data_IF_310494936376
#
_entry.id   IF_310494936376
#
_cell.length_a   1.000
_cell.length_b   1.000
_cell.length_c   1.000
_cell.angle_alpha   90.00
_cell.angle_beta   90.00
_cell.angle_gamma   90.00
#
_symmetry.space_group_name_H-M   'P 1'
#
loop_
_entity.id
_entity.type
_entity.pdbx_description
1 polymer ?
#
# COMPACT_ATOMS: atom_id res chain seq x y z
N UNK A 1 -25.79 -72.37 25.52
CA UNK A 1 -25.65 -71.77 24.41
C UNK A 1 -25.66 -70.24 24.80
N UNK A 2 -24.84 -69.37 25.25
CA UNK A 2 -25.31 -68.19 25.70
C UNK A 2 -24.19 -67.00 24.24
N UNK A 3 -25.10 -66.18 23.25
CA UNK A 3 -25.09 -65.45 22.66
C UNK A 3 -24.15 -64.40 22.67
N UNK A 4 -23.10 -64.23 22.51
CA UNK A 4 -21.99 -62.73 22.75
C UNK A 4 -22.54 -61.92 21.70
N UNK A 5 -23.55 -60.75 22.01
CA UNK A 5 -23.39 -59.46 21.15
C UNK A 5 -22.37 -58.58 20.99
N UNK A 6 -21.76 -58.32 20.05
CA UNK A 6 -20.72 -57.35 20.19
C UNK A 6 -21.44 -56.01 19.56
N UNK A 7 -20.93 -54.93 20.17
CA UNK A 7 -21.66 -54.12 19.95
C UNK A 7 -20.61 -53.42 18.68
N UNK A 8 -21.10 -52.93 17.63
CA UNK A 8 -20.94 -52.33 16.18
C UNK A 8 -20.21 -50.84 16.13
N UNK A 9 -19.02 -50.54 16.44
CA UNK A 9 -18.67 -49.68 16.46
C UNK A 9 -18.87 -48.41 15.32
N UNK A 10 -19.56 -47.43 15.53
CA UNK A 10 -20.17 -46.28 14.38
C UNK A 10 -19.17 -45.06 14.54
N UNK A 11 -18.00 -44.74 14.08
CA UNK A 11 -16.64 -44.20 13.65
C UNK A 11 -17.63 -43.44 12.81
N UNK A 12 -18.40 -41.86 13.60
CA UNK A 12 -19.24 -40.47 12.72
C UNK A 12 -17.76 -39.40 12.90
N UNK A 13 -16.53 -39.83 12.14
CA UNK A 13 -15.71 -38.59 11.87
C UNK A 13 -16.57 -37.54 10.62
N UNK A 14 -17.05 -36.55 11.49
CA UNK A 14 -17.47 -34.89 10.56
C UNK A 14 -16.28 -34.53 9.78
N UNK A 15 -16.47 -34.71 8.69
CA UNK A 15 -15.29 -33.96 7.80
C UNK A 15 -16.12 -32.38 7.57
N UNK A 16 -16.22 -31.76 8.81
CA UNK A 16 -16.55 -30.53 8.47
C UNK A 16 -14.87 -29.44 8.08
N UNK A 17 -14.54 -29.71 6.96
CA UNK A 17 -13.41 -29.32 5.98
C UNK A 17 -13.75 -28.15 4.95
N UNK A 18 -13.07 -27.06 4.91
CA UNK A 18 -13.64 -26.02 3.64
C UNK A 18 -14.65 -25.03 3.85
N UNK A 19 -14.30 -24.02 3.62
CA UNK A 19 -15.11 -22.97 3.60
C UNK A 19 -15.05 -22.58 5.07
N UNK A 20 -14.35 -21.71 5.73
CA UNK A 20 -14.65 -20.88 6.83
C UNK A 20 -13.77 -19.18 6.76
N UNK A 21 -13.27 -19.00 5.52
CA UNK A 21 -12.83 -17.62 5.22
C UNK A 21 -13.59 -16.83 4.73
N UNK A 22 -15.12 -17.14 4.44
CA UNK A 22 -15.97 -15.84 3.98
C UNK A 22 -17.16 -15.55 5.37
N UNK A 23 -16.53 -15.89 6.49
CA UNK A 23 -16.73 -15.22 7.93
C UNK A 23 -16.30 -14.56 8.98
N UNK A 24 -15.79 -13.42 8.44
CA UNK A 24 -15.73 -12.62 9.07
C UNK A 24 -15.43 -11.39 8.95
N UNK A 25 -16.34 -10.15 8.77
CA UNK A 25 -15.85 -8.52 8.57
C UNK A 25 -14.74 -8.09 9.08
N UNK A 26 -13.38 -8.72 9.17
CA UNK A 26 -12.19 -8.01 9.35
C UNK A 26 -11.85 -6.55 8.63
N UNK A 27 -12.28 -5.60 9.54
CA UNK A 27 -11.96 -4.39 9.21
C UNK A 27 -10.54 -4.05 8.17
N UNK A 28 -11.05 -3.71 6.70
CA UNK A 28 -10.01 -3.14 6.17
C UNK A 28 -8.95 -2.12 6.87
N UNK A 29 -7.47 -2.81 7.21
CA UNK A 29 -6.81 -2.19 8.13
C UNK A 29 -6.14 -0.49 7.35
N UNK A 30 -6.40 0.10 8.23
CA UNK A 30 -6.26 1.71 7.72
C UNK A 30 -5.35 2.27 8.86
N UNK A 31 -4.82 3.47 8.38
CA UNK A 31 -4.66 4.03 9.53
C UNK A 31 -5.32 4.84 10.55
N UNK A 32 -5.36 4.78 11.89
CA UNK A 32 -6.20 5.54 12.97
C UNK A 32 -5.58 6.79 13.16
N UNK A 33 -6.39 7.43 13.16
CA UNK A 33 -5.85 9.21 13.97
C UNK A 33 -5.77 8.83 15.62
N UNK A 34 -4.79 8.49 16.19
CA UNK A 34 -4.62 8.56 18.17
C UNK A 34 -5.25 10.19 18.13
N UNK A 35 -5.22 9.71 19.44
CA UNK A 35 -5.98 11.04 20.44
C UNK A 35 -5.43 11.99 20.59
N UNK A 36 -5.61 12.93 20.27
CA UNK A 36 -4.76 14.22 20.77
C UNK A 36 -3.08 14.72 19.62
N UNK A 37 -3.73 13.42 18.39
CA UNK A 37 -2.24 13.78 17.69
C UNK A 37 -3.15 14.08 16.11
N UNK A 38 -2.49 15.03 15.51
CA UNK A 38 -2.82 15.63 13.96
C UNK A 38 -1.75 15.03 13.31
N UNK A 39 -2.39 14.72 11.95
CA UNK A 39 -1.92 13.71 11.04
C UNK A 39 -0.96 15.03 10.14
N UNK A 40 0.01 14.53 10.34
CA UNK A 40 1.39 15.80 9.27
C UNK A 40 1.85 15.60 7.82
N UNK A 41 2.05 13.93 7.56
CA UNK A 41 1.86 13.52 6.52
C UNK A 41 2.11 11.87 6.36
N UNK A 42 1.59 11.46 4.95
CA UNK A 42 1.54 10.11 4.78
C UNK A 42 2.10 9.65 3.85
N UNK A 43 2.87 8.56 3.44
CA UNK A 43 4.03 8.37 2.15
C UNK A 43 3.66 6.69 2.10
N UNK A 44 3.28 6.66 0.93
CA UNK A 44 2.90 5.31 0.49
C UNK A 44 4.02 4.90 -0.82
N UNK A 45 4.13 3.54 -1.07
CA UNK A 45 4.93 2.99 -1.97
C UNK A 45 5.39 1.57 -1.93
N UNK A 46 6.10 1.04 -2.81
CA UNK A 46 6.59 -0.46 -2.38
C UNK A 46 7.93 -0.74 -2.03
N UNK A 47 8.50 -1.34 -0.50
CA UNK A 47 9.41 -1.46 -0.83
C UNK A 47 10.05 -2.66 -0.71
N UNK A 48 11.77 -3.30 -0.68
CA UNK A 48 12.41 -4.44 -0.88
C UNK A 48 11.37 -5.52 0.06
N UNK A 49 11.88 -6.63 -0.69
CA UNK A 49 11.18 -7.51 0.83
C UNK A 49 12.12 -8.68 0.24
N UNK A 50 12.93 -9.29 1.46
CA UNK A 50 13.95 -10.64 0.73
C UNK A 50 13.18 -11.88 0.42
N UNK A 51 12.11 -12.39 0.32
CA UNK A 51 11.24 -13.67 0.97
C UNK A 51 9.96 -13.38 -0.29
N UNK A 52 9.73 -12.02 -0.81
CA UNK A 52 8.34 -11.78 -0.73
C UNK A 52 8.44 -11.20 -2.25
N UNK A 53 7.74 -10.70 -2.90
CA UNK A 53 7.29 -10.10 -4.37
C UNK A 53 7.41 -8.17 -3.66
N UNK A 54 7.57 -7.91 -2.35
CA UNK A 54 7.06 -6.78 -2.25
C UNK A 54 6.66 -6.50 -0.71
N UNK A 55 7.10 -5.07 -0.09
CA UNK A 55 6.52 -4.90 1.14
C UNK A 55 5.89 -3.30 0.86
N UNK A 56 4.48 -3.46 0.14
CA UNK A 56 3.67 -2.01 0.55
C UNK A 56 3.73 -1.79 1.36
N UNK A 57 3.93 -0.72 1.52
CA UNK A 57 4.49 0.35 2.59
C UNK A 57 3.79 1.81 2.51
N UNK A 58 2.87 1.80 3.67
CA UNK A 58 2.01 3.22 3.47
C UNK A 58 2.47 3.69 5.51
N UNK A 59 3.11 4.71 5.70
CA UNK A 59 3.20 5.50 6.79
C UNK A 59 2.37 6.56 6.87
N UNK A 60 2.09 6.67 7.99
CA UNK A 60 1.02 8.29 8.61
C UNK A 60 1.85 8.69 9.72
N UNK A 61 2.52 9.97 9.29
CA UNK A 61 3.34 10.71 10.30
C UNK A 61 2.24 11.51 11.42
N UNK A 62 2.45 11.81 12.62
CA UNK A 62 1.67 12.41 13.52
C UNK A 62 2.53 13.36 14.35
N UNK A 63 2.14 14.74 14.81
CA UNK A 63 2.43 15.16 15.41
C UNK A 63 1.52 15.62 17.01
N UNK A 64 1.92 16.46 17.57
CA UNK A 64 1.53 16.84 18.48
C UNK A 64 0.61 18.49 17.90
N UNK A 65 0.03 19.10 18.79
CA UNK A 65 -0.87 20.46 18.09
C UNK A 65 0.13 21.70 18.21
N UNK A 66 1.71 21.43 18.49
CA UNK A 66 3.08 22.24 18.33
C UNK A 66 3.56 21.87 17.41
N UNK A 67 3.88 20.85 16.31
CA UNK A 67 4.49 20.57 15.39
C UNK A 67 5.27 19.40 15.61
N UNK A 68 5.57 18.88 17.24
CA UNK A 68 6.33 17.93 17.52
C UNK A 68 5.89 17.19 17.33
N UNK A 69 7.02 16.05 16.75
CA UNK A 69 6.97 14.46 16.26
C UNK A 69 6.35 13.90 17.35
N UNK A 70 5.21 12.79 17.46
CA UNK A 70 5.01 12.32 18.43
C UNK A 70 5.03 10.73 17.98
N UNK A 71 4.27 10.15 17.37
CA UNK A 71 3.87 8.58 16.80
C UNK A 71 4.20 8.25 15.22
N UNK A 72 3.93 7.33 14.97
CA UNK A 72 3.44 7.15 13.72
C UNK A 72 2.59 5.65 13.77
N UNK A 73 1.55 5.57 12.51
CA UNK A 73 0.95 4.12 12.29
C UNK A 73 2.07 3.57 10.94
N UNK A 74 2.19 2.51 10.79
CA UNK A 74 2.83 1.80 9.39
C UNK A 74 1.85 0.91 9.19
N UNK A 75 1.17 0.58 8.30
CA UNK A 75 0.82 0.08 7.01
C UNK A 75 1.62 -0.96 6.68
N UNK A 76 1.80 -2.51 6.82
CA UNK A 76 2.81 -3.42 5.90
C UNK A 76 1.75 -4.43 5.30
N UNK A 77 2.19 -4.68 3.92
CA UNK A 77 1.05 -5.92 3.16
C UNK A 77 2.30 -6.61 2.94
N UNK A 78 3.02 -7.71 3.24
CA UNK A 78 3.78 -8.19 2.79
C UNK A 78 3.03 -9.70 1.54
N UNK A 79 3.90 -9.54 0.12
CA UNK A 79 2.86 -9.88 -0.97
C UNK A 79 3.41 -10.71 -1.49
N UNK A 80 2.30 -11.68 -1.54
CA UNK A 80 2.96 -12.81 -2.28
C UNK A 80 3.23 -14.35 -1.55
N UNK A 81 2.73 -14.29 -0.73
CA UNK A 81 2.40 -15.77 0.00
C UNK A 81 1.44 -16.54 -0.25
N UNK A 82 1.25 -18.06 -0.24
CA UNK A 82 1.09 -18.90 -0.53
C UNK A 82 -0.41 -18.96 0.62
N UNK A 83 -0.33 -18.22 1.31
CA UNK A 83 -1.58 -17.81 2.72
C UNK A 83 -1.91 -16.73 1.83
N UNK A 84 -1.53 -15.83 1.10
CA UNK A 84 -2.81 -14.47 0.42
C UNK A 84 -1.36 -13.26 1.38
N UNK A 85 -1.89 -12.29 1.03
CA UNK A 85 -1.10 -11.04 1.42
C UNK A 85 -1.82 -10.85 2.94
N UNK A 86 -0.25 -10.47 3.61
CA UNK A 86 -0.19 -10.23 5.33
C UNK A 86 -0.28 -9.00 5.58
N UNK A 87 -1.55 -7.76 6.27
CA UNK A 87 -1.65 -6.75 6.24
C UNK A 87 -0.89 -6.59 7.98
N UNK A 88 -0.35 -5.73 8.36
CA UNK A 88 0.25 -5.54 9.79
C UNK A 88 0.12 -4.35 10.12
N UNK A 89 -0.44 -3.84 10.97
CA UNK A 89 -0.28 -1.95 11.32
C UNK A 89 0.34 -2.20 12.32
N UNK A 90 1.46 -1.78 12.33
CA UNK A 90 2.88 -0.96 13.67
C UNK A 90 2.47 0.60 13.66
N UNK A 91 2.85 0.42 15.02
CA UNK A 91 2.43 1.77 15.93
C UNK A 91 3.32 2.09 16.60
N UNK A 92 4.22 2.99 16.55
CA UNK A 92 5.78 3.79 17.41
C UNK A 92 5.86 5.11 17.31
N UNK A 93 7.22 5.37 17.39
CA UNK A 93 7.57 6.97 18.14
C UNK A 93 8.12 7.18 16.78
N UNK A 94 8.26 8.36 16.23
CA UNK A 94 9.47 8.90 14.78
C UNK A 94 9.68 10.05 15.67
N UNK A 95 11.38 10.24 15.31
CA UNK A 95 11.85 11.88 15.14
C UNK A 95 12.51 11.93 13.74
N UNK A 96 12.34 13.40 13.57
CA UNK A 96 12.97 14.06 12.39
C UNK A 96 14.58 14.50 13.04
N UNK A 97 15.57 14.06 12.67
CA UNK A 97 17.11 14.08 12.82
C UNK A 97 17.77 14.55 11.08
N UNK A 98 18.60 15.29 11.43
CA UNK A 98 19.58 15.72 10.32
C UNK A 98 20.45 14.80 10.13
N UNK A 99 21.01 14.35 8.88
CA UNK A 99 21.89 13.77 8.78
C UNK A 99 21.87 12.70 8.19
N UNK A 100 22.60 12.15 7.16
CA UNK A 100 22.67 10.48 6.60
C UNK A 100 23.95 10.18 6.32
N UNK A 101 24.17 8.84 5.95
CA UNK A 101 25.04 8.24 5.63
C UNK A 101 26.16 9.28 4.31
N UNK A 102 25.02 9.71 3.24
CA UNK A 102 25.35 9.82 1.71
C UNK A 102 25.17 11.34 1.94
N UNK A 103 24.76 12.07 3.26
CA UNK A 103 24.60 13.91 3.63
C UNK A 103 23.91 14.10 4.69
N UNK A 104 25.00 14.83 5.07
CA UNK A 104 24.79 14.77 6.50
C UNK A 104 24.18 16.42 6.77
N UNK A 105 23.46 17.24 5.71
CA UNK A 105 22.11 18.11 6.13
C UNK A 105 21.55 17.28 5.58
N UNK A 106 20.67 16.59 5.08
CA UNK A 106 19.80 15.26 4.45
C UNK A 106 18.76 15.67 6.02
N UNK A 107 17.56 15.95 5.78
CA UNK A 107 16.67 15.64 6.36
C UNK A 107 16.12 14.22 6.53
N UNK A 108 16.09 13.34 7.89
CA UNK A 108 15.61 12.08 7.76
C UNK A 108 14.87 11.38 8.98
N UNK A 109 13.68 10.86 8.78
CA UNK A 109 12.73 10.76 9.22
C UNK A 109 12.97 8.85 9.56
N UNK A 110 13.42 9.12 11.28
CA UNK A 110 13.54 7.31 11.96
C UNK A 110 11.98 7.15 12.65
N UNK A 111 11.54 6.07 12.17
CA UNK A 111 10.20 5.25 13.38
C UNK A 111 11.29 4.31 14.15
N UNK A 112 10.61 4.08 15.07
CA UNK A 112 11.40 3.68 16.39
C UNK A 112 12.88 3.99 16.76
N UNK A 113 13.52 4.69 16.60
CA UNK A 113 14.96 5.08 16.81
C UNK A 113 15.50 4.03 17.74
N UNK A 114 14.74 4.11 19.06
CA UNK A 114 15.34 3.57 20.31
C UNK A 114 15.49 1.72 19.95
N UNK A 115 14.78 1.36 18.71
CA UNK A 115 14.88 -0.49 18.80
C UNK A 115 15.00 -0.47 17.81
N UNK A 116 16.73 -1.16 17.88
CA UNK A 116 17.29 -1.57 16.62
C UNK A 116 16.94 -2.77 15.79
N UNK A 117 15.82 -4.03 16.44
CA UNK A 117 14.63 -4.77 15.33
C UNK A 117 13.95 -3.75 14.65
N UNK A 118 13.55 -3.16 15.18
CA UNK A 118 12.04 -2.14 14.44
C UNK A 118 12.47 -0.45 13.50
N UNK A 119 13.88 -0.30 13.69
CA UNK A 119 14.23 1.16 13.48
C UNK A 119 14.17 0.90 12.04
N UNK A 120 13.55 2.03 11.53
CA UNK A 120 13.99 2.04 10.04
C UNK A 120 14.49 3.53 9.69
N UNK A 121 14.82 3.65 8.80
CA UNK A 121 15.40 5.42 8.34
C UNK A 121 14.71 5.59 7.04
N UNK A 122 14.29 7.06 7.20
CA UNK A 122 13.81 7.44 5.63
C UNK A 122 14.84 9.05 5.35
N UNK A 123 15.63 8.92 4.32
CA UNK A 123 16.32 10.35 3.88
C UNK A 123 14.67 11.44 3.04
N UNK A 124 14.37 11.88 3.57
CA UNK A 124 13.65 12.91 2.72
C UNK A 124 14.65 13.66 1.69
N UNK A 125 13.89 13.28 0.43
CA UNK A 125 14.29 13.82 -0.89
C UNK A 125 13.25 15.21 -1.31
N UNK A 126 13.46 15.94 -0.98
CA UNK A 126 12.42 17.43 -1.29
C UNK A 126 11.04 17.20 -0.48
N UNK A 127 9.79 17.67 -0.90
CA UNK A 127 8.92 17.73 0.26
C UNK A 127 8.36 16.40 -0.54
N UNK A 128 8.21 15.60 -1.15
CA UNK A 128 7.53 14.45 -1.84
C UNK A 128 7.87 13.19 -1.66
N UNK A 129 8.81 12.95 -1.28
CA UNK A 129 9.89 11.44 -1.77
C UNK A 129 10.27 11.47 -0.23
N UNK A 130 10.34 10.30 0.46
CA UNK A 130 11.34 9.59 1.29
C UNK A 130 11.89 8.38 0.49
N UNK A 131 13.38 8.40 0.61
CA UNK A 131 14.36 7.18 0.15
C UNK A 131 14.56 6.21 1.75
N UNK A 132 14.07 5.07 1.35
CA UNK A 132 14.84 4.06 2.70
C UNK A 132 15.97 3.94 2.96
N UNK A 133 16.39 4.00 4.09
CA UNK A 133 17.85 3.69 4.22
C UNK A 133 18.19 2.22 4.63
N UNK A 134 19.24 1.96 4.53
CA UNK A 134 19.97 0.50 5.26
C UNK A 134 20.14 0.92 6.50
N UNK A 135 20.87 -0.07 7.26
CA UNK A 135 20.72 0.12 8.40
C UNK A 135 22.24 0.83 9.25
N UNK A 136 23.20 0.87 8.24
CA UNK A 136 23.95 2.11 7.78
C UNK A 136 23.62 3.27 7.73
N UNK A 137 22.64 3.54 7.22
CA UNK A 137 22.31 5.23 6.94
C UNK A 137 22.48 5.75 5.48
N UNK A 138 22.93 4.18 4.80
CA UNK A 138 22.74 4.53 3.68
C UNK A 138 21.57 4.82 2.40
N UNK A 139 21.07 5.45 1.33
CA UNK A 139 19.97 5.20 0.76
C UNK A 139 20.52 3.58 -0.10
N UNK A 140 19.06 2.87 0.36
CA UNK A 140 19.28 1.38 -0.19
C UNK A 140 19.45 1.63 -1.91
N UNK A 141 19.78 0.48 -2.43
CA UNK A 141 20.33 0.46 -3.53
C UNK A 141 19.57 0.78 -4.70
N UNK A 142 19.70 1.75 -5.85
CA UNK A 142 18.97 2.31 -6.70
C UNK A 142 18.32 1.18 -7.88
N UNK A 143 18.40 -0.09 -7.57
CA UNK A 143 18.16 -1.08 -9.10
C UNK A 143 16.58 -1.61 -8.16
N UNK A 144 16.87 -1.16 -6.22
CA UNK A 144 15.75 -1.54 -5.88
C UNK A 144 14.69 -0.84 -5.47
N UNK A 145 13.14 -0.71 -5.68
CA UNK A 145 11.85 -0.15 -5.41
C UNK A 145 12.53 0.30 -3.73
N UNK A 146 12.33 2.13 -3.73
CA UNK A 146 13.24 2.46 -2.56
C UNK A 146 12.73 3.46 -1.76
N UNK A 147 11.43 4.43 -3.45
CA UNK A 147 10.86 5.08 -2.81
C UNK A 147 9.44 5.03 -1.92
N UNK A 148 8.72 5.98 -1.21
CA UNK A 148 7.94 6.25 -0.98
C UNK A 148 7.32 7.57 -0.97
N UNK A 149 6.19 7.80 -1.64
CA UNK A 149 6.04 9.11 -2.46
C UNK A 149 4.63 9.80 -1.11
N UNK A 150 4.91 11.38 -1.05
CA UNK A 150 3.61 11.69 -0.36
C UNK A 150 2.11 11.50 -1.32
N UNK A 151 1.12 11.20 -0.15
CA UNK A 151 -0.15 11.24 -0.44
C UNK A 151 -0.54 12.25 -0.21
N UNK A 152 -1.19 13.18 -1.11
CA UNK A 152 -2.04 14.58 -0.36
C UNK A 152 -2.38 14.40 0.97
N UNK A 153 -2.39 15.35 1.00
CA UNK A 153 -3.13 15.53 2.07
C UNK A 153 -4.88 15.60 2.43
N UNK A 154 -5.13 15.67 1.45
CA UNK A 154 -6.97 15.88 0.52
C UNK A 154 -7.12 14.40 0.56
N UNK A 155 -6.43 13.55 0.66
CA UNK A 155 -6.73 12.12 0.56
C UNK A 155 -6.93 11.54 2.03
N UNK A 156 -7.94 11.15 2.62
CA UNK A 156 -8.27 10.66 3.92
C UNK A 156 -7.59 9.36 4.67
N UNK A 157 -6.88 9.62 5.39
CA UNK A 157 -6.15 8.73 6.45
C UNK A 157 -6.64 7.06 6.31
N UNK A 158 -8.36 7.08 6.30
CA UNK A 158 -9.13 6.02 5.69
C UNK A 158 -8.45 5.56 4.20
N UNK A 159 -8.33 5.70 3.24
CA UNK A 159 -8.13 5.76 1.97
C UNK A 159 -7.18 4.51 1.87
N UNK A 160 -7.63 3.27 0.98
CA UNK A 160 -7.21 1.89 0.57
C UNK A 160 -5.55 2.85 -0.40
N UNK A 161 -4.77 2.56 -0.30
CA UNK A 161 -3.57 2.67 -1.04
C UNK A 161 -3.33 1.61 -1.30
N UNK A 162 -3.23 1.25 -3.12
CA UNK A 162 -2.46 0.22 -3.51
C UNK A 162 -1.46 0.78 -4.45
N UNK A 163 -0.54 -0.24 -4.98
CA UNK A 163 0.35 -0.07 -5.72
C UNK A 163 0.83 -0.89 -7.30
N UNK A 164 2.05 -1.02 -7.54
CA UNK A 164 1.83 -1.68 -8.86
C UNK A 164 2.03 -2.84 -8.29
N UNK A 165 2.41 -3.77 -7.19
CA UNK A 165 3.10 -4.79 -6.58
C UNK A 165 1.42 -5.09 -6.05
N UNK A 166 0.58 -4.92 -5.49
CA UNK A 166 -0.76 -5.49 -5.71
C UNK A 166 -1.59 -6.02 -6.81
N UNK A 167 -1.08 -6.31 -8.03
CA UNK A 167 -1.52 -5.88 -9.08
C UNK A 167 -2.12 -7.97 -8.83
N UNK A 168 -3.30 -8.11 -9.06
CA UNK A 168 -3.80 -9.39 -9.18
C UNK A 168 -3.92 -10.12 -8.05
N UNK A 169 -3.82 -9.21 -6.67
CA UNK A 169 -4.19 -9.17 -5.68
C UNK A 169 -5.87 -8.60 -5.14
N UNK A 170 -6.77 -9.10 -4.16
CA UNK A 170 -7.64 -8.76 -4.07
C UNK A 170 -7.48 -7.73 -2.92
N UNK A 171 -8.07 -6.18 -3.07
CA UNK A 171 -8.30 -5.24 -2.42
C UNK A 171 -9.52 -5.27 -1.48
N UNK A 172 -9.35 -5.36 -0.82
CA UNK A 172 -11.02 -4.98 0.16
C UNK A 172 -11.15 -3.58 0.35
N UNK A 173 -12.32 -2.80 0.66
CA UNK A 173 -12.48 -1.62 0.76
C UNK A 173 -14.04 -1.01 1.13
N UNK A 174 -14.64 -0.76 1.95
CA UNK A 174 -15.24 0.56 2.46
C UNK A 174 -16.83 0.96 1.67
N UNK A 175 -17.86 0.72 1.53
CA UNK A 175 -18.51 2.41 1.01
C UNK A 175 -18.20 3.60 1.45
N UNK A 176 -18.22 4.47 0.35
CA UNK A 176 -17.81 5.48 0.56
C UNK A 176 -16.36 6.09 0.85
N UNK A 177 -15.44 5.46 1.29
CA UNK A 177 -14.00 4.45 1.10
C UNK A 177 -13.37 5.51 -0.02
N UNK A 178 -12.15 6.32 -0.23
CA UNK A 178 -11.36 6.47 -1.33
C UNK A 178 -10.16 4.91 -1.38
N UNK A 179 -10.23 4.86 -2.68
CA UNK A 179 -8.85 3.54 -2.98
C UNK A 179 -8.22 4.67 -4.05
N UNK A 180 -6.85 5.08 -3.76
CA UNK A 180 -6.34 5.45 -4.67
C UNK A 180 -4.91 4.34 -4.92
N UNK A 181 -4.16 4.55 -6.65
CA UNK A 181 -3.91 3.50 -6.97
C UNK A 181 -2.64 4.58 -7.66
N UNK A 182 -1.56 4.15 -6.58
CA UNK A 182 0.33 4.75 -7.17
C UNK A 182 0.89 3.60 -7.92
N UNK A 183 1.17 4.00 -9.24
CA UNK A 183 1.69 3.33 -10.16
C UNK A 183 3.07 4.20 -10.78
N UNK A 184 4.51 3.38 -10.77
CA UNK A 184 5.36 4.09 -11.31
C UNK A 184 5.62 4.90 -12.66
N UNK A 185 5.85 6.06 -12.75
CA UNK A 185 5.56 6.54 -14.02
C UNK A 185 6.77 7.28 -14.59
N UNK A 186 6.85 7.49 -15.57
CA UNK A 186 8.40 8.01 -15.53
C UNK A 186 7.86 9.34 -17.28
N UNK A 187 7.01 10.27 -16.86
CA UNK A 187 6.42 10.79 -18.69
C UNK A 187 7.37 11.42 -19.43
N UNK A 188 8.69 11.14 -18.98
CA UNK A 188 9.50 11.83 -19.94
C UNK A 188 10.05 10.65 -21.06
N UNK A 189 9.76 9.82 -20.71
CA UNK A 189 9.92 8.27 -21.53
C UNK A 189 8.58 8.56 -22.67
N UNK A 190 8.14 9.29 -22.55
CA UNK A 190 6.71 9.46 -24.08
C UNK A 190 5.60 8.34 -23.29
N UNK A 191 5.47 7.82 -22.13
CA UNK A 191 4.70 7.22 -21.72
C UNK A 191 3.74 7.25 -20.29
N UNK A 192 2.53 6.72 -20.27
CA UNK A 192 1.57 7.53 -18.83
C UNK A 192 0.49 6.45 -18.74
N UNK A 193 0.58 5.88 -17.09
CA UNK A 193 -0.77 5.17 -17.14
C UNK A 193 -1.93 5.82 -17.72
N UNK A 194 -3.12 5.00 -18.19
CA UNK A 194 -4.56 5.53 -18.44
C UNK A 194 -5.02 4.42 -17.16
N UNK A 195 -6.15 4.53 -17.33
CA UNK A 195 -6.96 3.13 -16.42
C UNK A 195 -8.24 3.42 -17.46
N UNK A 196 -8.94 1.77 -17.93
CA UNK A 196 -9.92 1.76 -18.70
C UNK A 196 -10.56 1.97 -18.13
N UNK A 197 -11.81 2.75 -19.04
CA UNK A 197 -13.42 3.41 -18.61
C UNK A 197 -13.74 2.25 -18.09
N UNK A 198 -14.74 2.05 -16.82
CA UNK A 198 -15.74 1.30 -16.20
C UNK A 198 -17.10 1.86 -16.50
N UNK A 199 -17.92 1.70 -16.67
CA UNK A 199 -19.60 2.76 -16.50
C UNK A 199 -20.45 2.28 -15.64
N UNK A 200 -20.28 0.54 -15.08
CA UNK A 200 -21.29 -0.05 -14.40
C UNK A 200 -20.11 -0.75 -13.00
N UNK A 201 -20.02 0.39 -12.37
CA UNK A 201 -18.80 -0.30 -10.69
C UNK A 201 -19.02 0.27 -9.73
N UNK A 202 -18.30 -0.35 -8.77
CA UNK A 202 -18.10 0.09 -7.30
C UNK A 202 -17.71 1.12 -7.01
N UNK A 203 -16.91 1.67 -7.66
CA UNK A 203 -15.79 2.85 -7.92
C UNK A 203 -15.80 3.75 -9.22
N UNK A 204 -16.12 4.95 -8.08
CA UNK A 204 -16.05 6.18 -9.79
C UNK A 204 -14.59 7.03 -9.26
N UNK A 205 -14.38 7.07 -10.41
CA UNK A 205 -13.09 7.95 -10.52
C UNK A 205 -12.81 9.06 -10.17
N UNK A 206 -12.17 10.11 -9.44
CA UNK A 206 -12.05 11.58 -9.44
C UNK A 206 -10.72 11.90 -9.88
N UNK A 207 -11.66 12.69 -11.05
CA UNK A 207 -10.93 13.73 -11.04
C UNK A 207 -9.81 13.42 -12.28
N UNK A 208 -8.55 14.03 -12.48
CA UNK A 208 -7.72 13.22 -13.48
C UNK A 208 -6.76 13.05 -13.08
N UNK A 209 -5.94 12.07 -13.08
CA UNK A 209 -4.76 11.31 -12.84
C UNK A 209 -3.48 12.36 -12.72
N UNK A 210 -2.87 12.69 -11.11
CA UNK A 210 -1.93 13.57 -10.96
C UNK A 210 -0.41 12.60 -11.13
N UNK A 211 0.46 13.50 -11.69
CA UNK A 211 1.82 12.42 -11.54
C UNK A 211 2.53 13.26 -10.35
N UNK A 212 3.33 12.35 -9.45
CA UNK A 212 4.15 12.73 -8.47
C UNK A 212 5.51 12.48 -8.73
N UNK A 213 6.27 13.69 -9.00
CA UNK A 213 7.28 13.23 -9.75
C UNK A 213 8.59 13.40 -8.06
N UNK A 214 9.44 12.39 -8.51
CA UNK A 214 10.78 12.67 -8.04
C UNK A 214 11.42 13.00 -8.42
N UNK A 215 12.17 13.96 -7.31
CA UNK A 215 13.04 15.17 -7.86
C UNK A 215 14.21 14.79 -8.14
N UNK A 216 14.55 13.34 -8.14
CA UNK A 216 15.87 12.81 -8.33
C UNK A 216 16.20 13.11 -10.07
N UNK A 217 16.87 13.30 -10.64
CA UNK A 217 17.18 13.56 -12.48
C UNK A 217 17.24 12.22 -12.60
N UNK A 218 16.14 11.78 -13.32
CA UNK A 218 15.64 10.71 -14.42
C UNK A 218 14.90 9.74 -13.62
N UNK A 219 14.79 9.74 -12.31
CA UNK A 219 14.21 8.69 -11.52
C UNK A 219 12.65 8.98 -11.90
N UNK A 220 11.87 7.29 -11.75
CA UNK A 220 10.93 7.36 -11.93
C UNK A 220 9.71 8.21 -10.98
N UNK A 221 8.94 8.76 -11.46
CA UNK A 221 7.28 9.52 -10.13
C UNK A 221 6.57 8.63 -10.10
N UNK A 222 5.49 8.55 -9.51
CA UNK A 222 4.24 7.86 -9.28
C UNK A 222 2.91 8.87 -10.44
N UNK A 223 2.67 8.15 -10.81
CA UNK A 223 0.66 8.37 -11.34
C UNK A 223 0.00 7.74 -10.45
N UNK A 224 -0.90 8.40 -9.65
CA UNK A 224 -1.85 8.35 -8.85
C UNK A 224 -2.98 8.36 -9.30
N UNK A 225 -4.12 7.63 -8.96
CA UNK A 225 -5.14 7.68 -9.51
C UNK A 225 -6.21 7.16 -8.18
N UNK A 226 -7.41 8.41 -8.31
CA UNK A 226 -8.23 8.37 -7.11
C UNK A 226 -9.36 7.85 -7.92
N UNK A 227 -10.10 6.81 -6.78
CA UNK A 227 -11.50 6.57 -6.66
C UNK A 227 -12.24 7.05 -5.86
N UNK A 228 -14.09 6.95 -5.26
CA UNK A 228 -14.78 6.87 -4.86
C UNK A 228 -15.51 5.33 -4.65
N UNK A 229 -15.62 4.49 -3.46
CA UNK A 229 -16.51 3.60 -3.23
C UNK A 229 -17.75 3.67 -3.49
N UNK A 230 -18.50 4.21 -4.43
CA UNK A 230 -19.87 4.48 -4.81
C UNK A 230 -20.97 3.53 -4.81
N UNK A 231 -20.42 2.30 -4.15
CA UNK A 231 -21.52 1.33 -4.52
C UNK A 231 -20.64 0.11 -3.76
N UNK A 232 -22.00 -1.03 -3.28
CA UNK A 232 -21.01 -2.56 -3.12
C UNK A 232 -20.45 -3.34 -4.46
N UNK A 233 -20.02 -4.23 -3.92
CA UNK A 233 -19.90 -5.20 -4.90
C UNK A 233 -18.35 -5.63 -5.46
N UNK A 234 -17.93 -6.27 -6.47
CA UNK A 234 -16.31 -6.44 -6.88
C UNK A 234 -16.14 -5.56 -7.81
N UNK A 235 -15.32 -5.14 -7.87
CA UNK A 235 -14.93 -4.68 -9.63
C UNK A 235 -13.22 -4.47 -9.84
N UNK A 236 -12.79 -4.70 -10.98
CA UNK A 236 -11.56 -4.70 -11.84
C UNK A 236 -10.94 -3.68 -12.04
N UNK A 237 -9.97 -2.64 -11.23
CA UNK A 237 -9.21 -1.56 -11.90
C UNK A 237 -8.39 -1.98 -12.78
N UNK A 238 -8.65 -1.75 -14.36
CA UNK A 238 -7.37 -2.44 -14.87
C UNK A 238 -6.74 -0.56 -15.74
N UNK A 239 -5.09 -0.44 -15.49
CA UNK A 239 -4.46 0.50 -15.83
C UNK A 239 -4.02 -0.12 -16.74
N UNK A 240 -3.51 0.64 -18.11
CA UNK A 240 -2.49 0.75 -18.98
C UNK A 240 -1.47 1.50 -19.53
N UNK A 241 -0.27 1.24 -19.67
CA UNK A 241 0.70 2.06 -19.38
C UNK A 241 0.98 2.16 -21.09
N UNK A 242 0.34 3.43 -21.32
CA UNK A 242 0.58 3.75 -23.12
C UNK A 242 1.14 4.86 -23.07
N UNK A 243 2.04 5.18 -24.88
CA UNK A 243 2.31 5.76 -25.04
C UNK A 243 1.26 7.09 -25.25
N UNK A 244 1.82 8.65 -25.05
CA UNK A 244 1.28 8.91 -25.19
C UNK A 244 0.55 9.98 -26.33
N UNK A 245 -0.43 10.04 -26.51
CA UNK A 245 -1.24 10.45 -27.98
C UNK A 245 -1.31 9.11 -29.01
N UNK A 246 -1.15 8.00 -28.37
CA UNK A 246 -0.97 6.67 -29.17
C UNK A 246 -3.04 6.69 -29.32
N UNK A 247 -3.36 5.93 -30.64
CA UNK A 247 -4.68 5.27 -30.67
C UNK A 247 -5.07 4.61 -29.43
N UNK A 248 -6.16 4.76 -28.91
CA UNK A 248 -6.97 3.79 -27.49
C UNK A 248 -6.91 1.98 -28.11
N UNK A 249 -6.27 1.95 -29.18
CA UNK A 249 -7.13 0.53 -29.84
C UNK A 249 -5.32 0.21 -30.04
N UNK A 250 -3.97 1.15 -29.96
CA UNK A 250 -2.93 0.52 -29.97
C UNK A 250 -2.53 -0.65 -28.84
N UNK A 251 -1.51 -1.71 -28.93
CA UNK A 251 -1.17 -2.30 -27.65
C UNK A 251 -0.84 -1.48 -26.77
N UNK A 252 -0.80 -1.94 -25.68
CA UNK A 252 -0.10 -1.03 -24.41
C UNK A 252 0.92 -1.84 -23.68
N UNK A 253 2.00 -1.28 -23.72
CA UNK A 253 3.05 -1.42 -23.30
C UNK A 253 2.91 -2.22 -21.82
N UNK A 254 2.36 -1.93 -20.98
CA UNK A 254 2.56 -2.95 -19.70
C UNK A 254 0.58 -2.77 -19.86
N UNK A 255 0.57 -3.90 -18.72
CA UNK A 255 -0.97 -3.59 -18.19
C UNK A 255 -0.81 -4.64 -17.10
N UNK A 256 -1.89 -3.86 -15.97
CA UNK A 256 -1.92 -4.21 -14.76
C UNK A 256 -3.45 -3.99 -14.22
N UNK A 257 -3.75 -5.21 -13.38
CA UNK A 257 -5.29 -4.70 -13.09
C UNK A 257 -5.31 -5.46 -11.69
N UNK A 258 -5.99 -4.62 -10.49
CA UNK A 258 -7.17 -4.57 -9.34
C UNK A 258 -7.93 -5.02 -9.08
N UNK A 259 -7.64 -6.34 -8.33
CA UNK A 259 -9.55 -6.80 -8.09
C UNK A 259 -10.20 -5.83 -6.31
N UNK A 260 -10.71 -4.63 -6.81
CA UNK A 260 -11.80 -4.27 -5.83
C UNK A 260 -12.67 -5.14 -4.95
N UNK A 261 -12.94 -5.07 -4.09
CA UNK A 261 -14.13 -5.62 -3.21
C UNK A 261 -14.54 -4.78 -2.38
N UNK A 262 -15.80 -3.80 -2.20
CA UNK A 262 -16.24 -2.82 -1.85
C UNK A 262 -17.20 -3.86 -0.68
N UNK A 263 -17.54 -3.62 0.53
CA UNK A 263 -18.37 -3.65 1.42
C UNK A 263 -18.65 -2.53 1.93
N UNK A 264 -19.94 -3.23 3.21
CA UNK A 264 -20.16 -2.14 3.83
C UNK A 264 -19.34 -1.73 4.99
#
# INVERSE_FOLDING_TARGET
>A
MMARLLPVLAAALALSGCASWLTRGDAVPVHQVPAGAVPAARFAGTLPCADCAGVRTDVQLFVDANGAPTTYSLLQTFLGASAGNRPAVVKGNWIAARGSAADAQASVIHLDPDNAERARGFRQVGPQVLRALDRDGNDLPGSLPRSLVRVPDDVPQTAVVLTYADRGSEAPAQADQQVVLLLASQPTSGFRWVVAPDRVGALVAQGEPMHVADPTPNAPGLDMFRFKAAGIGRQVIRAEYRAMGADPTAKAADTVSFDIVVVY
#
